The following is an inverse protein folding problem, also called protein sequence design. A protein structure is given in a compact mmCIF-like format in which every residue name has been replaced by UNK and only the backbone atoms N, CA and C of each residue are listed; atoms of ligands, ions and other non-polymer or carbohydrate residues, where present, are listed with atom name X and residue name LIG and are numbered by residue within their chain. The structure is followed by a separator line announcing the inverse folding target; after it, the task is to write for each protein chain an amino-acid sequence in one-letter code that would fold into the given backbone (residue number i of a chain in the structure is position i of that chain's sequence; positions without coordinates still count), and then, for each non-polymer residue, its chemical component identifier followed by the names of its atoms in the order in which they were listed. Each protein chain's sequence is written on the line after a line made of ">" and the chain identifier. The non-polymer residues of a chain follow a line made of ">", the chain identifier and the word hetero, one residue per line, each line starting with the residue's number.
data_IF_705859685105
#
_entry.id   IF_705859685105
#
_cell.length_a   1.000
_cell.length_b   1.000
_cell.length_c   1.000
_cell.angle_alpha   90.00
_cell.angle_beta   90.00
_cell.angle_gamma   90.00
#
_symmetry.space_group_name_H-M   'P 1'
#
loop_
_entity.id
_entity.type
_entity.pdbx_description
1 polymer ?
#
# COMPACT_ATOMS: atom_id res chain seq x y z
N UNK A 1 -57.94 -39.69 4.14
CA UNK A 1 -57.66 -39.17 2.18
C UNK A 1 -56.54 -38.28 2.93
N UNK A 2 -55.34 -38.16 2.03
CA UNK A 2 -53.59 -37.67 2.79
C UNK A 2 -53.71 -36.11 2.12
N UNK A 3 -53.68 -35.14 2.82
CA UNK A 3 -52.84 -34.22 1.85
C UNK A 3 -51.55 -34.01 1.69
N UNK A 4 -50.78 -34.43 0.86
CA UNK A 4 -49.48 -34.10 0.59
C UNK A 4 -49.20 -32.77 -0.12
N UNK A 5 -47.87 -32.47 0.99
CA UNK A 5 -47.44 -31.04 0.74
C UNK A 5 -46.67 -30.48 -0.69
N UNK A 6 -46.40 -29.26 -0.42
CA UNK A 6 -44.68 -29.37 -1.27
C UNK A 6 -44.41 -27.99 -0.95
N UNK A 7 -42.93 -28.00 0.15
CA UNK A 7 -42.18 -27.38 0.36
C UNK A 7 -41.06 -27.36 -1.16
N UNK A 8 -40.89 -25.90 -1.55
CA UNK A 8 -40.20 -25.46 -2.44
C UNK A 8 -38.79 -24.89 -1.55
N UNK A 9 -38.15 -25.46 -1.95
CA UNK A 9 -36.77 -25.30 -1.33
C UNK A 9 -35.80 -24.72 -2.41
N UNK A 10 -35.62 -23.60 -2.56
CA UNK A 10 -34.90 -22.73 -3.56
C UNK A 10 -33.82 -22.85 -2.94
N UNK A 11 -32.91 -23.32 -3.76
CA UNK A 11 -30.81 -23.71 -3.30
C UNK A 11 -30.24 -22.21 -4.20
N UNK A 12 -29.72 -21.48 -3.20
CA UNK A 12 -29.22 -20.52 -3.28
C UNK A 12 -27.74 -20.70 -4.29
N UNK A 13 -27.51 -20.58 -5.02
CA UNK A 13 -26.17 -20.90 -5.61
C UNK A 13 -25.05 -19.53 -5.26
N UNK A 14 -24.25 -20.02 -4.51
CA UNK A 14 -23.43 -19.21 -4.26
C UNK A 14 -21.71 -19.10 -5.38
N UNK A 15 -21.89 -18.22 -6.26
CA UNK A 15 -20.69 -17.77 -6.96
C UNK A 15 -19.95 -17.46 -6.54
N UNK A 16 -18.74 -18.26 -5.96
CA UNK A 16 -17.39 -17.22 -5.34
C UNK A 16 -16.44 -16.65 -6.42
N UNK A 17 -17.15 -15.21 -6.53
CA UNK A 17 -16.39 -14.82 -7.47
C UNK A 17 -14.92 -14.26 -6.98
N UNK A 18 -13.63 -15.03 -7.49
CA UNK A 18 -12.59 -14.48 -6.96
C UNK A 18 -12.36 -12.66 -6.90
N UNK A 19 -12.57 -12.23 -5.84
CA UNK A 19 -11.90 -10.73 -6.42
C UNK A 19 -10.49 -11.01 -6.42
N UNK A 20 -10.26 -10.33 -7.89
CA UNK A 20 -8.96 -10.41 -8.02
C UNK A 20 -8.70 -8.98 -6.82
N UNK A 21 -7.65 -8.95 -6.07
CA UNK A 21 -6.98 -8.03 -4.94
C UNK A 21 -7.01 -6.88 -5.53
N UNK A 22 -7.74 -6.24 -5.48
CA UNK A 22 -7.51 -4.60 -6.35
C UNK A 22 -5.89 -3.92 -5.87
N UNK A 23 -5.19 -3.31 -6.85
CA UNK A 23 -3.82 -2.77 -6.00
C UNK A 23 -4.24 -1.81 -5.08
N UNK A 24 -3.00 -1.65 -4.08
CA UNK A 24 -3.07 -0.92 -3.17
C UNK A 24 -1.91 -0.07 -3.11
N UNK A 25 -2.29 1.05 -3.11
CA UNK A 25 -1.35 2.18 -3.14
C UNK A 25 -1.49 2.76 -1.28
N UNK A 26 -0.13 2.95 -0.60
CA UNK A 26 0.17 3.80 0.30
C UNK A 26 0.98 4.54 0.19
N UNK A 27 0.61 5.99 0.24
CA UNK A 27 0.90 7.69 0.26
C UNK A 27 1.45 8.11 1.25
N UNK A 28 1.56 7.35 2.44
CA UNK A 28 2.39 8.05 3.97
C UNK A 28 1.82 9.26 3.93
N UNK A 29 0.42 9.95 3.79
CA UNK A 29 -0.26 11.14 4.02
C UNK A 29 -0.85 10.60 5.34
N UNK A 30 -0.89 11.50 6.36
CA UNK A 30 -1.14 11.93 8.00
C UNK A 30 -0.24 10.85 8.93
N UNK A 31 0.42 10.52 8.50
CA UNK A 31 1.13 9.59 9.60
C UNK A 31 2.09 10.74 10.51
N UNK A 32 2.62 11.84 9.73
CA UNK A 32 3.31 12.98 10.61
C UNK A 32 4.91 12.78 10.01
N UNK A 33 5.51 13.95 10.41
CA UNK A 33 6.79 14.21 9.99
C UNK A 33 7.96 13.39 11.22
N UNK A 34 8.49 12.34 10.39
CA UNK A 34 9.83 11.43 11.42
C UNK A 34 9.15 10.49 12.30
N UNK A 35 7.61 10.54 12.08
CA UNK A 35 6.93 9.20 12.81
C UNK A 35 6.98 8.22 12.12
N UNK A 36 7.26 7.29 13.11
CA UNK A 36 7.51 5.59 12.68
C UNK A 36 5.64 5.07 12.18
N UNK A 37 6.08 4.70 10.53
CA UNK A 37 4.89 4.38 9.93
C UNK A 37 4.09 3.26 10.96
N UNK A 38 4.90 2.33 11.24
CA UNK A 38 4.10 1.13 12.26
C UNK A 38 2.78 0.36 11.53
N UNK A 39 2.23 0.93 13.36
CA UNK A 39 0.69 0.66 12.48
C UNK A 39 -0.15 1.41 11.59
N UNK A 40 0.14 2.23 11.11
CA UNK A 40 -0.63 3.44 10.67
C UNK A 40 -1.62 2.69 9.39
N UNK A 41 -1.39 1.93 8.55
CA UNK A 41 -1.84 0.90 7.90
C UNK A 41 -2.87 -0.55 8.53
N UNK A 42 -2.55 -0.48 10.05
CA UNK A 42 -3.16 -1.83 10.62
C UNK A 42 -4.05 -1.84 11.59
N UNK A 43 -5.06 -0.44 11.75
CA UNK A 43 -5.90 -0.09 12.57
C UNK A 43 -5.94 1.43 13.25
N UNK A 44 -4.49 1.88 12.35
CA UNK A 44 -4.23 3.36 12.82
C UNK A 44 -5.07 4.19 11.86
N UNK A 45 -4.59 5.46 11.69
CA UNK A 45 -5.30 6.79 10.98
C UNK A 45 -5.38 6.09 8.83
N UNK A 46 -4.25 5.70 8.58
CA UNK A 46 -4.52 4.86 7.44
C UNK A 46 -5.39 4.05 7.45
N UNK A 47 -6.74 3.54 8.09
CA UNK A 47 -6.95 2.64 8.22
C UNK A 47 -6.68 1.00 8.24
N UNK A 48 -7.24 0.13 8.08
CA UNK A 48 -7.03 -1.45 8.54
C UNK A 48 -6.56 -2.28 7.07
N UNK A 49 -5.48 -2.11 6.22
CA UNK A 49 -5.19 -2.81 5.14
C UNK A 49 -4.55 -4.25 5.93
N UNK A 50 -4.36 -4.04 7.11
CA UNK A 50 -3.76 -5.54 7.61
C UNK A 50 -1.62 -5.21 6.95
N UNK A 51 -1.24 -3.92 6.90
CA UNK A 51 0.07 -3.65 6.42
C UNK A 51 0.36 -2.66 7.84
N UNK A 52 1.54 -3.29 8.28
CA UNK A 52 2.70 -2.75 9.65
C UNK A 52 3.95 -2.69 8.77
N UNK A 53 4.46 -2.08 9.12
CA UNK A 53 6.10 -1.84 8.97
C UNK A 53 6.73 -1.91 10.18
N UNK A 54 8.28 -2.14 10.21
CA UNK A 54 9.37 -2.47 11.71
C UNK A 54 9.85 -0.94 11.88
N UNK A 55 10.62 -0.94 12.99
CA UNK A 55 10.71 0.28 13.96
C UNK A 55 11.25 1.50 12.97
N UNK A 56 11.76 0.91 12.28
CA UNK A 56 13.19 2.00 11.11
C UNK A 56 12.24 2.48 10.43
N UNK A 57 11.65 2.34 9.96
CA UNK A 57 10.46 3.14 9.02
C UNK A 57 9.75 4.59 9.22
N UNK A 58 9.83 5.59 8.75
CA UNK A 58 9.90 6.33 8.88
C UNK A 58 9.01 7.19 7.88
N UNK A 59 7.78 8.38 8.45
CA UNK A 59 7.84 9.27 7.44
C UNK A 59 8.64 10.43 7.52
N UNK A 60 8.38 10.68 6.13
CA UNK A 60 9.48 12.14 6.36
C UNK A 60 8.39 13.37 5.27
N UNK A 61 8.04 14.06 5.45
CA UNK A 61 7.00 15.36 5.35
C UNK A 61 7.81 16.23 4.88
N UNK A 62 7.34 16.71 3.48
CA UNK A 62 8.33 18.18 3.22
C UNK A 62 8.61 19.05 4.16
N UNK A 63 9.94 19.93 3.50
CA UNK A 63 9.97 20.90 4.60
C UNK A 63 9.11 21.96 4.20
N UNK A 64 8.66 22.16 3.18
CA UNK A 64 7.37 23.63 3.02
C UNK A 64 6.58 23.18 3.02
N UNK A 65 5.72 21.58 3.48
CA UNK A 65 4.79 21.42 3.95
C UNK A 65 4.75 20.96 5.23
N UNK A 66 5.49 22.02 6.08
CA UNK A 66 5.71 21.73 7.59
C UNK A 66 6.56 20.72 8.35
N UNK A 67 7.13 20.19 7.41
CA UNK A 67 8.24 18.76 8.09
C UNK A 67 9.59 19.10 7.72
N UNK A 68 10.58 18.40 7.49
CA UNK A 68 11.92 18.38 7.44
C UNK A 68 12.78 17.39 6.53
N UNK A 69 11.41 17.21 5.41
CA UNK A 69 11.98 16.55 4.81
C UNK A 69 12.79 17.79 3.36
N UNK A 70 14.01 16.77 2.78
CA UNK A 70 14.28 17.16 1.88
C UNK A 70 13.83 16.86 0.52
N UNK A 71 12.74 16.80 0.24
CA UNK A 71 12.39 16.02 -1.10
C UNK A 71 11.34 17.28 -1.48
N UNK A 72 11.11 16.91 -2.76
CA UNK A 72 10.07 18.07 -3.78
C UNK A 72 9.30 17.02 -4.71
N UNK A 73 8.39 17.33 -5.65
CA UNK A 73 7.76 17.12 -7.06
C UNK A 73 7.21 15.71 -6.55
N UNK A 74 6.87 15.38 -5.18
CA UNK A 74 6.52 14.02 -4.79
C UNK A 74 5.14 13.45 -5.60
N UNK A 75 5.38 11.64 -6.17
CA UNK A 75 4.08 11.37 -6.82
C UNK A 75 2.79 11.18 -6.26
N UNK A 76 3.04 11.84 -4.72
CA UNK A 76 1.56 11.82 -3.94
C UNK A 76 1.71 12.83 -3.52
N UNK A 77 0.62 13.50 -2.69
CA UNK A 77 0.66 14.11 -1.64
C UNK A 77 2.33 15.19 -1.16
N UNK A 78 2.79 15.31 -0.21
CA UNK A 78 3.93 15.91 0.69
C UNK A 78 4.39 14.87 1.47
N UNK A 79 4.34 13.36 1.89
CA UNK A 79 4.78 12.36 2.80
C UNK A 79 5.39 11.19 2.01
N UNK A 80 7.02 10.92 2.15
CA UNK A 80 7.09 9.46 1.70
C UNK A 80 7.83 8.66 2.69
N UNK A 81 8.25 7.39 2.40
CA UNK A 81 8.46 6.23 3.63
C UNK A 81 10.31 6.99 3.40
N UNK A 82 10.76 6.44 4.71
CA UNK A 82 12.90 6.60 4.56
C UNK A 82 12.95 5.86 6.10
N UNK A 83 13.83 5.75 6.07
CA UNK A 83 14.72 5.10 7.71
C UNK A 83 15.78 5.94 8.02
N UNK A 84 16.64 5.48 9.02
CA UNK A 84 17.41 6.46 9.84
C UNK A 84 18.19 5.31 10.02
N UNK A 85 17.72 4.38 9.94
CA UNK A 85 18.56 3.69 11.17
C UNK A 85 18.41 2.17 10.22
N UNK A 86 19.50 0.96 10.93
CA UNK A 86 19.25 -0.57 10.62
C UNK A 86 19.77 -0.60 8.78
N UNK A 87 19.83 -1.84 8.02
CA UNK A 87 19.94 -1.95 7.14
C UNK A 87 18.97 -2.16 6.12
N UNK A 88 17.53 -1.80 6.30
CA UNK A 88 16.22 -1.72 5.80
C UNK A 88 15.27 -0.97 6.57
N UNK A 89 14.18 -0.32 6.08
CA UNK A 89 12.66 -0.24 6.23
C UNK A 89 11.94 -1.88 6.10
N UNK A 90 11.21 -2.13 6.81
CA UNK A 90 10.47 -3.68 6.71
C UNK A 90 9.07 -3.53 6.28
N UNK A 91 8.24 -4.11 5.66
CA UNK A 91 6.86 -3.56 5.43
C UNK A 91 6.59 -5.18 5.68
N UNK A 92 5.41 -5.50 6.32
CA UNK A 92 4.99 -6.52 6.80
C UNK A 92 3.44 -6.58 6.50
N UNK A 93 2.60 -7.51 5.71
CA UNK A 93 1.76 -8.51 5.13
C UNK A 93 1.24 -9.11 5.07
N UNK A 94 0.39 -9.41 6.52
CA UNK A 94 0.08 -11.10 6.87
C UNK A 94 -0.94 -11.81 6.27
N UNK A 95 -1.60 -11.16 5.77
CA UNK A 95 -2.76 -11.81 4.53
C UNK A 95 -1.70 -12.35 3.03
N UNK A 96 -0.64 -11.81 2.61
CA UNK A 96 0.64 -11.75 1.66
C UNK A 96 -0.45 -10.52 0.60
N UNK A 97 0.34 -10.64 -0.46
CA UNK A 97 0.42 -10.39 -1.65
C UNK A 97 0.73 -10.52 -2.65
N UNK A 98 0.10 -10.77 -4.16
CA UNK A 98 1.29 -11.37 -4.94
C UNK A 98 0.86 -10.32 -6.42
N UNK A 99 0.64 -10.71 -7.74
CA UNK A 99 0.77 -9.77 -9.32
C UNK A 99 1.78 -9.26 -9.65
N UNK A 100 2.20 -8.42 -8.51
CA UNK A 100 3.47 -7.54 -8.38
C UNK A 100 3.23 -6.42 -7.25
N UNK A 101 4.40 -5.98 -7.22
CA UNK A 101 5.25 -4.87 -6.45
C UNK A 101 5.57 -4.22 -7.44
N UNK A 102 5.28 -2.45 -6.87
CA UNK A 102 6.08 -1.47 -7.45
C UNK A 102 5.90 -0.25 -6.56
N UNK A 103 6.30 0.69 -6.55
CA UNK A 103 6.84 2.20 -6.07
C UNK A 103 7.39 3.01 -6.82
N UNK A 104 7.14 4.16 -6.76
CA UNK A 104 8.25 5.33 -7.00
C UNK A 104 8.92 5.84 -5.74
N UNK A 105 10.89 6.04 -6.40
CA UNK A 105 11.79 5.93 -5.06
C UNK A 105 12.52 7.63 -5.60
N UNK A 106 13.49 8.36 -4.42
CA UNK A 106 14.57 9.20 -5.19
C UNK A 106 15.31 8.79 -4.19
N UNK A 107 16.85 8.75 -5.00
CA UNK A 107 17.86 7.80 -4.41
C UNK A 107 19.22 8.94 -4.67
N UNK A 108 20.27 9.20 -3.46
CA UNK A 108 21.14 9.78 -3.21
C UNK A 108 22.61 8.98 -3.80
N UNK A 109 21.76 7.59 -2.71
CA UNK A 109 22.95 6.06 -3.13
C UNK A 109 22.54 5.21 -3.56
N UNK A 110 23.00 4.53 -4.08
CA UNK A 110 22.56 3.07 -4.67
C UNK A 110 21.83 2.62 -3.42
N UNK A 111 20.83 1.35 -3.63
CA UNK A 111 19.95 0.49 -2.89
C UNK A 111 19.15 -0.81 -3.79
N UNK A 112 18.54 -1.76 -2.89
CA UNK A 112 17.68 -2.06 -3.51
C UNK A 112 16.64 -2.39 -2.42
N UNK A 113 15.29 -3.11 -3.23
CA UNK A 113 14.05 -3.58 -2.40
C UNK A 113 14.04 -4.94 -3.19
N UNK A 114 13.77 -5.62 -1.75
CA UNK A 114 13.27 -7.23 -2.12
C UNK A 114 12.35 -7.60 -1.08
N UNK A 115 11.66 -8.41 -2.51
CA UNK A 115 10.08 -8.81 -2.11
C UNK A 115 10.42 -10.60 -1.40
N UNK A 116 9.94 -10.80 0.07
CA UNK A 116 10.03 -12.11 0.14
C UNK A 116 8.52 -12.43 0.47
N UNK A 117 8.46 -14.01 0.79
CA UNK A 117 7.45 -14.91 0.62
C UNK A 117 7.53 -15.23 2.21
N UNK A 118 8.24 -14.59 3.20
CA UNK A 118 8.39 -14.81 4.48
C UNK A 118 7.66 -13.40 5.21
N UNK A 119 7.58 -12.93 6.44
CA UNK A 119 7.21 -11.93 7.04
C UNK A 119 8.66 -11.48 7.61
N UNK A 120 8.80 -10.33 8.16
CA UNK A 120 9.69 -9.85 8.44
C UNK A 120 11.19 -9.90 7.42
N UNK A 121 11.11 -9.36 5.75
CA UNK A 121 12.00 -9.96 4.84
C UNK A 121 12.91 -10.90 5.20
N UNK A 122 12.39 -12.37 5.94
CA UNK A 122 12.61 -13.41 5.78
C UNK A 122 11.86 -14.93 4.32
N UNK A 123 12.54 -15.44 4.92
CA UNK A 123 12.00 -17.07 3.91
C UNK A 123 12.58 -16.38 2.60
N UNK A 124 11.42 -17.00 1.25
CA UNK A 124 12.39 -17.04 -0.05
C UNK A 124 12.07 -15.61 -0.78
N UNK A 125 13.01 -15.04 -1.04
CA UNK A 125 13.59 -13.96 -2.27
C UNK A 125 12.23 -14.55 -3.46
N UNK A 126 11.35 -13.57 -3.33
CA UNK A 126 10.21 -13.74 -4.42
C UNK A 126 10.93 -12.97 -6.25
N UNK A 127 11.49 -11.71 -5.15
CA UNK A 127 11.82 -10.40 -6.67
C UNK A 127 12.98 -9.70 -5.88
N UNK A 128 13.95 -9.29 -6.86
CA UNK A 128 15.49 -7.80 -6.07
C UNK A 128 15.44 -6.97 -6.87
N UNK A 129 14.71 -5.89 -6.65
CA UNK A 129 14.54 -4.31 -7.36
C UNK A 129 16.26 -3.51 -7.32
N UNK A 130 17.07 -3.54 -8.00
CA UNK A 130 18.34 -2.69 -7.62
C UNK A 130 17.51 -1.28 -8.04
N UNK A 131 18.35 -0.17 -7.03
CA UNK A 131 17.78 1.61 -7.41
C UNK A 131 19.26 1.79 -7.64
N UNK A 132 19.02 2.61 -8.51
CA UNK A 132 20.40 3.71 -8.86
C UNK A 132 20.02 5.00 -8.49
N UNK A 133 21.15 5.68 -8.11
CA UNK A 133 21.31 7.11 -7.63
C UNK A 133 20.85 8.38 -8.70
N UNK A 134 19.78 8.50 -8.64
CA UNK A 134 18.54 9.62 -9.95
C UNK A 134 18.16 10.77 -8.82
N UNK A 135 18.02 10.99 -7.60
CA UNK A 135 17.33 11.76 -6.92
C UNK A 135 17.41 13.19 -7.45
N UNK A 136 18.39 14.03 -8.31
CA UNK A 136 18.43 15.42 -8.73
C UNK A 136 18.41 15.08 -10.08
N UNK A 137 18.59 14.42 -10.90
CA UNK A 137 18.44 14.21 -12.44
C UNK A 137 17.17 15.14 -12.73
N UNK A 138 17.58 15.79 -14.10
CA UNK A 138 16.42 17.03 -14.40
C UNK A 138 15.36 17.14 -13.94
N UNK A 139 15.28 17.51 -12.54
CA UNK A 139 14.56 17.92 -11.72
C UNK A 139 15.14 19.60 -11.28
N UNK A 140 13.74 20.14 -10.62
CA UNK A 140 14.20 21.29 -9.68
C UNK A 140 13.39 21.51 -8.47
N UNK A 141 13.84 21.25 -6.95
CA UNK A 141 13.19 20.73 -6.10
C UNK A 141 12.16 22.13 -5.62
N UNK A 142 11.06 22.02 -5.43
CA UNK A 142 9.93 23.24 -5.31
C UNK A 142 9.63 23.47 -3.87
N UNK A 143 8.75 24.34 -2.90
CA UNK A 143 10.42 25.80 -3.30
C UNK A 143 11.61 25.30 -2.90
N UNK A 144 12.10 23.88 -2.19
CA UNK A 144 13.69 23.52 -1.91
C UNK A 144 12.95 21.73 -2.28
N UNK A 145 14.27 21.42 -2.37
CA UNK A 145 14.52 19.74 -2.44
C UNK A 145 15.35 19.24 -3.25
N UNK A 146 16.79 18.41 -2.47
CA UNK A 146 17.53 17.71 -3.47
C UNK A 146 16.68 15.70 -4.02
N UNK A 147 15.86 15.83 -3.31
CA UNK A 147 15.23 14.35 -3.80
C UNK A 147 14.18 15.19 -4.41
N UNK A 148 14.50 15.35 -5.97
CA UNK A 148 13.39 15.79 -6.71
C UNK A 148 12.90 15.50 -7.43
N UNK A 149 13.39 14.25 -8.20
CA UNK A 149 13.18 13.02 -9.46
C UNK A 149 12.59 11.97 -8.78
N UNK A 150 11.68 11.37 -9.35
CA UNK A 150 11.09 10.07 -9.12
C UNK A 150 10.67 8.96 -9.85
N UNK A 151 11.96 8.44 -9.83
CA UNK A 151 11.69 7.16 -10.78
C UNK A 151 10.93 5.99 -10.43
N UNK A 152 9.51 5.53 -11.17
CA UNK A 152 8.96 4.47 -10.69
C UNK A 152 9.54 3.00 -11.38
N UNK A 153 9.37 2.19 -10.75
CA UNK A 153 9.96 1.10 -10.59
C UNK A 153 9.01 -0.23 -9.99
N UNK A 154 9.05 -1.44 -10.65
CA UNK A 154 7.76 -2.24 -10.02
C UNK A 154 8.31 -3.59 -10.80
N UNK A 155 8.05 -4.66 -10.23
CA UNK A 155 8.35 -6.38 -10.79
C UNK A 155 7.02 -6.89 -10.77
N UNK A 156 6.76 -8.12 -11.57
CA UNK A 156 5.84 -9.09 -11.47
C UNK A 156 7.20 -10.64 -10.73
N UNK A 157 5.64 -11.31 -9.75
CA UNK A 157 6.62 -12.06 -8.91
C UNK A 157 5.41 -13.50 -9.45
N UNK A 158 5.82 -14.59 -9.06
CA UNK A 158 5.22 -15.75 -8.89
C UNK A 158 4.90 -16.33 -7.24
N UNK A 159 4.07 -16.29 -7.19
CA UNK A 159 3.42 -16.76 -5.40
C UNK A 159 3.30 -16.20 -4.48
N UNK A 160 3.09 -15.96 -3.45
CA UNK A 160 2.72 -15.10 -2.25
C UNK A 160 3.67 -14.28 -1.93
N UNK A 161 3.69 -12.98 -2.11
CA UNK A 161 4.87 -12.19 -1.11
C UNK A 161 3.99 -11.88 -0.03
N UNK A 162 4.74 -11.27 1.52
CA UNK A 162 4.84 -11.63 2.73
C UNK A 162 4.94 -10.21 3.68
N UNK A 163 6.74 -10.16 3.11
CA UNK A 163 6.90 -8.72 3.40
C UNK A 163 8.04 -8.31 2.30
N UNK A 164 8.08 -6.73 2.32
CA UNK A 164 9.41 -6.61 1.28
C UNK A 164 10.22 -5.66 2.57
N UNK A 165 11.65 -5.54 2.03
CA UNK A 165 12.68 -4.71 2.73
C UNK A 165 13.03 -3.56 1.76
N UNK A 166 12.80 -2.14 2.49
CA UNK A 166 12.98 -1.12 1.20
C UNK A 166 14.84 -0.76 2.01
N UNK A 167 15.80 -1.90 1.34
CA UNK A 167 17.32 -1.81 1.61
C UNK A 167 18.04 -0.55 0.83
N UNK A 168 19.05 0.01 1.35
CA UNK A 168 20.13 1.00 1.09
C UNK A 168 20.82 1.38 2.20
N UNK A 169 21.80 2.34 1.85
CA UNK A 169 22.15 3.15 2.86
C UNK A 169 21.25 4.30 3.26
N UNK A 170 20.78 3.60 4.77
CA UNK A 170 20.23 4.69 5.37
C UNK A 170 20.09 6.08 5.31
N UNK A 171 19.26 6.68 5.26
CA UNK A 171 18.66 8.18 5.18
C UNK A 171 19.43 8.52 3.62
N UNK A 172 19.23 7.97 2.69
CA UNK A 172 19.77 8.25 1.05
C UNK A 172 18.84 7.71 -0.01
N UNK A 173 17.70 7.29 0.65
CA UNK A 173 16.36 7.00 -0.43
C UNK A 173 14.92 7.28 0.34
N UNK A 174 14.56 7.62 -0.61
CA UNK A 174 12.91 8.17 0.00
C UNK A 174 11.79 7.28 -0.91
N UNK A 175 11.07 6.45 -0.67
CA UNK A 175 10.17 6.18 -1.36
C UNK A 175 8.59 6.11 -0.99
N UNK A 176 7.69 6.16 -2.56
CA UNK A 176 6.69 7.25 -2.55
C UNK A 176 5.45 5.81 -3.21
N UNK A 177 3.71 5.71 -2.74
CA UNK A 177 2.94 5.36 -3.96
C UNK A 177 3.66 3.94 -3.74
N UNK A 178 3.84 3.36 -2.79
CA UNK A 178 4.14 1.91 -2.94
C UNK A 178 2.45 1.28 -2.69
N UNK A 179 2.39 0.32 -4.29
CA UNK A 179 1.79 -0.54 -4.53
C UNK A 179 1.79 -1.71 -4.52
N UNK A 180 1.03 -2.27 -3.91
CA UNK A 180 0.79 -3.89 -4.08
C UNK A 180 -0.44 -4.03 -5.05
N UNK A 181 0.23 -5.54 -5.33
CA UNK A 181 -0.69 -6.17 -6.78
C UNK A 181 -0.26 -5.79 -7.88
N UNK A 182 0.29 -5.35 -7.55
CA UNK A 182 0.80 -3.94 -9.39
C UNK A 182 2.52 -4.17 -9.54
N UNK A 183 3.00 -3.92 -10.74
CA UNK A 183 4.55 -3.66 -11.25
C UNK A 183 4.14 -2.58 -11.81
N UNK A 184 2.93 -1.76 -11.50
CA UNK A 184 2.99 -0.29 -12.81
C UNK A 184 2.57 0.51 -11.12
N UNK A 185 3.37 1.57 -10.55
CA UNK A 185 3.18 2.31 -9.91
C UNK A 185 2.07 2.87 -10.34
N UNK A 186 0.74 3.33 -8.93
CA UNK A 186 -0.46 3.76 -8.97
C UNK A 186 -1.40 2.77 -9.84
N UNK A 187 -2.58 3.23 -9.04
CA UNK A 187 -3.63 2.69 -9.12
C UNK A 187 -5.11 3.54 -8.71
N UNK A 188 -5.82 2.28 -9.11
CA UNK A 188 -7.49 2.81 -8.12
C UNK A 188 -6.75 2.87 -6.40
N UNK A 189 -6.84 3.88 -5.75
CA UNK A 189 -7.41 4.12 -4.55
C UNK A 189 -8.41 3.38 -3.46
N UNK A 190 -8.25 2.65 -3.15
CA UNK A 190 -9.21 1.85 -2.20
C UNK A 190 -10.30 2.97 -1.97
N UNK A 191 -10.88 3.68 -2.80
CA UNK A 191 -12.05 4.62 -1.95
C UNK A 191 -12.74 3.76 -0.94
N UNK A 192 -13.26 3.84 0.43
CA UNK A 192 -13.95 3.51 1.27
C UNK A 192 -15.16 2.84 0.81
N UNK A 193 -14.91 1.60 0.52
CA UNK A 193 -16.12 0.90 -0.20
C UNK A 193 -17.68 1.88 -0.53
N UNK A 194 -17.59 2.68 -1.01
CA UNK A 194 -18.95 3.45 -1.38
C UNK A 194 -19.88 2.44 -2.17
N UNK A 195 -19.56 1.35 -2.62
CA UNK A 195 -20.48 0.45 -3.15
C UNK A 195 -21.01 -0.45 -2.43
N UNK A 196 -20.87 -0.75 -1.15
CA UNK A 196 -21.12 -1.34 0.17
C UNK A 196 -22.36 -0.77 0.95
N UNK A 197 -22.11 0.45 1.08
CA UNK A 197 -22.42 1.46 1.51
C UNK A 197 -23.51 1.59 0.70
N UNK A 198 -23.69 2.02 -0.48
CA UNK A 198 -24.57 1.89 -1.36
C UNK A 198 -25.96 0.54 -1.50
N UNK A 199 -25.12 -0.77 -1.76
CA UNK A 199 -25.96 -1.82 -1.33
C UNK A 199 -26.54 -1.84 -0.24
N UNK A 200 -25.83 -2.02 1.17
CA UNK A 200 -26.38 -1.83 2.49
C UNK A 200 -27.58 -0.65 2.57
N UNK A 201 -27.19 0.64 1.65
CA UNK A 201 -28.21 1.44 1.49
C UNK A 201 -29.85 0.93 1.35
N UNK A 202 -29.72 0.54 -0.01
CA UNK A 202 -30.63 -0.40 -0.58
C UNK A 202 -31.40 -1.29 -0.16
N UNK A 203 -30.66 -1.96 0.31
CA UNK A 203 -30.95 -3.71 1.23
C UNK A 203 -32.01 -3.31 2.44
N UNK A 204 -31.46 -2.29 3.40
CA UNK A 204 -32.33 -1.95 4.37
C UNK A 204 -33.04 -0.61 4.12
N UNK A 205 -33.72 -0.16 3.13
CA UNK A 205 -34.52 0.43 2.46
C UNK A 205 -35.54 -0.41 1.67
N UNK A 206 -34.77 -1.57 1.33
CA UNK A 206 -36.11 -3.01 0.90
C UNK A 206 -36.81 -3.29 2.21
N UNK A 207 -35.92 -3.86 3.17
CA UNK A 207 -36.37 -3.79 4.65
C UNK A 207 -37.35 -3.61 5.04
N UNK A 208 -37.04 -1.98 5.47
CA UNK A 208 -38.02 -1.07 5.98
C UNK A 208 -39.24 -0.81 5.06
N UNK A 209 -39.13 -1.00 3.83
CA UNK A 209 -40.66 -0.63 3.11
C UNK A 209 -41.52 -2.26 3.24
N UNK A 210 -41.10 -3.07 3.69
CA UNK A 210 -41.42 -4.62 3.74
C UNK A 210 -42.05 -4.67 5.26
N UNK A 211 -41.18 -3.91 5.77
CA UNK A 211 -42.02 -3.94 7.47
C UNK A 211 -43.09 -2.89 7.74
N UNK A 212 -43.55 -2.15 6.44
CA UNK A 212 -44.49 -0.85 6.81
C UNK A 212 -45.48 -0.96 5.90
N UNK A 213 -45.98 -2.65 4.92
CA UNK A 213 -46.81 -2.86 4.10
C UNK A 213 -48.03 -4.33 5.43
#
# INVERSE_FOLDING_TARGET
>A
MNYSGFVRTAALASTLVSLSNAAVVLTFEGVGNLAPVGSFYNGGGGGSLGIAFGADALALVDSDAGGSGNIANEPSGETGLFFLSGPAAVMNVAAGFDTGFSFYYSAALAGSVVVYDGLDGTGNVLATIPLSVQNADNCTGDPNGSYCNWTPVGVTFSGTARSVAFGGTANFIVFDDITLGSSTPGGVIPEPSATVLLGAGLAAAVVARLRRS
#
